data_IF_413884436417
#
_entry.id   IF_413884436417
#
_cell.length_a   1.000
_cell.length_b   1.000
_cell.length_c   1.000
_cell.angle_alpha   90.00
_cell.angle_beta   90.00
_cell.angle_gamma   90.00
#
_symmetry.space_group_name_H-M   'P 1'
#
loop_
_entity.id
_entity.type
_entity.pdbx_description
1 polymer ?
#
# COMPACT_ATOMS: atom_id res chain seq x y z
N UNK A 1 -5.84 10.41 -12.21
CA UNK A 1 -5.82 11.09 -11.21
C UNK A 1 -6.83 12.34 -11.44
N UNK A 2 -6.67 13.38 -12.28
CA UNK A 2 -7.51 14.24 -12.70
C UNK A 2 -7.07 15.35 -12.32
N UNK A 3 -5.53 15.83 -12.24
CA UNK A 3 -4.78 16.78 -11.57
C UNK A 3 -5.00 18.00 -13.06
N UNK A 4 -4.77 19.26 -12.75
CA UNK A 4 -4.90 20.69 -13.34
C UNK A 4 -3.49 21.75 -13.03
N UNK A 5 -3.82 22.29 -13.80
CA UNK A 5 -2.37 23.36 -14.18
C UNK A 5 -2.26 24.19 -12.60
N UNK A 6 -3.45 24.69 -12.23
CA UNK A 6 -4.03 25.68 -11.32
C UNK A 6 -3.69 24.53 -9.83
N UNK A 7 -3.42 23.50 -10.12
CA UNK A 7 -3.25 22.96 -8.75
C UNK A 7 -2.01 23.32 -7.61
N UNK A 8 -2.30 23.30 -6.47
CA UNK A 8 -0.96 23.23 -5.64
C UNK A 8 -0.81 21.74 -5.02
N UNK A 9 0.39 21.55 -4.81
CA UNK A 9 0.51 20.10 -4.55
C UNK A 9 1.29 20.29 -2.85
N UNK A 10 0.80 19.80 -2.09
CA UNK A 10 1.33 19.49 -0.84
C UNK A 10 1.92 18.24 -0.39
N UNK A 11 3.23 18.53 0.20
CA UNK A 11 4.29 17.22 0.70
C UNK A 11 4.85 17.08 1.34
N UNK A 12 4.68 16.60 2.56
CA UNK A 12 5.73 16.11 4.25
C UNK A 12 6.61 15.28 3.75
N UNK A 13 6.76 14.73 2.65
CA UNK A 13 7.51 13.47 2.04
C UNK A 13 8.66 13.61 2.14
N UNK A 14 10.07 12.93 2.13
CA UNK A 14 11.30 12.74 2.14
C UNK A 14 11.40 12.85 0.74
N UNK A 15 12.27 13.74 -0.19
CA UNK A 15 12.50 13.95 -1.81
C UNK A 15 13.30 12.80 -2.22
N UNK A 16 14.49 12.24 -1.43
CA UNK A 16 14.89 11.21 -1.84
C UNK A 16 14.38 10.19 -2.17
N UNK A 17 13.09 9.54 -1.98
CA UNK A 17 11.88 8.28 -2.42
C UNK A 17 11.43 8.82 -3.66
N UNK A 18 10.68 7.98 -3.98
CA UNK A 18 9.62 7.93 -5.36
C UNK A 18 8.75 9.15 -5.02
N UNK A 19 7.99 8.82 -4.11
CA UNK A 19 6.43 9.36 -4.13
C UNK A 19 7.34 11.10 -3.72
N UNK A 20 8.24 11.37 -3.15
CA UNK A 20 7.86 12.96 -2.50
C UNK A 20 9.04 13.52 -4.00
N UNK A 21 10.08 12.96 -4.18
CA UNK A 21 11.21 13.30 -5.36
C UNK A 21 10.24 13.05 -6.10
N UNK A 22 10.05 11.90 -7.09
CA UNK A 22 9.21 11.91 -8.57
C UNK A 22 7.47 11.98 -8.61
N UNK A 23 6.82 11.99 -7.60
CA UNK A 23 5.77 12.02 -8.03
C UNK A 23 5.30 13.27 -7.47
N UNK A 24 5.48 14.23 -6.14
CA UNK A 24 5.05 15.33 -5.85
C UNK A 24 6.63 16.47 -6.97
N UNK A 25 8.10 16.24 -6.26
CA UNK A 25 8.46 17.31 -7.20
C UNK A 25 8.57 17.28 -8.96
N UNK A 26 8.84 15.97 -9.20
CA UNK A 26 8.60 15.97 -10.94
C UNK A 26 7.44 16.75 -11.17
N UNK A 27 6.72 17.03 -10.81
CA UNK A 27 4.91 17.83 -10.98
C UNK A 27 5.64 19.50 -11.69
N UNK A 28 6.09 20.22 -10.52
CA UNK A 28 6.85 20.95 -10.56
C UNK A 28 8.45 21.08 -11.82
N UNK A 29 8.90 19.94 -12.30
CA UNK A 29 9.97 19.97 -12.86
C UNK A 29 9.28 19.50 -14.86
N UNK A 30 8.14 19.24 -14.58
CA UNK A 30 7.74 19.00 -15.81
C UNK A 30 6.38 19.59 -16.33
N UNK A 31 5.85 19.72 -15.71
CA UNK A 31 4.50 20.67 -15.61
C UNK A 31 4.49 22.21 -15.12
N UNK A 32 5.34 22.33 -14.43
CA UNK A 32 5.79 23.69 -13.69
C UNK A 32 4.29 23.78 -12.54
N UNK A 33 3.81 23.19 -11.72
CA UNK A 33 2.88 22.93 -11.20
C UNK A 33 3.88 23.81 -9.60
N UNK A 34 2.71 24.43 -8.82
CA UNK A 34 3.24 24.73 -7.40
C UNK A 34 3.22 23.33 -6.33
N UNK A 35 4.32 23.44 -5.78
CA UNK A 35 4.88 22.03 -4.61
C UNK A 35 4.92 23.29 -3.41
N UNK A 36 4.43 23.15 -2.34
CA UNK A 36 4.45 23.26 -1.21
C UNK A 36 5.16 22.32 -0.35
N UNK A 37 6.36 22.57 -0.07
CA UNK A 37 7.30 21.66 1.07
C UNK A 37 6.95 21.45 1.72
N UNK A 38 7.07 20.48 3.18
CA UNK A 38 7.25 20.40 4.33
C UNK A 38 8.29 20.07 5.42
N UNK A 39 9.42 20.51 5.73
CA UNK A 39 10.58 19.92 5.92
C UNK A 39 10.41 18.56 7.22
N UNK A 40 9.41 18.61 7.69
CA UNK A 40 9.45 17.41 8.87
C UNK A 40 7.90 17.10 8.85
N UNK A 41 7.17 15.82 8.18
CA UNK A 41 6.10 15.63 8.82
C UNK A 41 5.62 16.34 10.21
N UNK A 42 3.72 16.64 10.40
CA UNK A 42 3.19 16.67 11.23
C UNK A 42 2.03 16.18 11.49
N UNK A 43 1.15 15.59 12.10
CA UNK A 43 0.11 15.05 11.68
C UNK A 43 -0.99 15.95 11.97
N UNK A 44 -1.07 16.83 13.53
CA UNK A 44 -2.42 17.54 13.58
C UNK A 44 -1.70 19.14 12.65
N UNK A 45 -0.40 19.04 12.38
CA UNK A 45 -0.41 20.44 11.26
C UNK A 45 -0.42 19.74 10.01
N UNK A 46 -1.03 18.50 9.08
CA UNK A 46 -1.29 18.36 7.81
C UNK A 46 -2.24 19.10 7.19
N UNK A 47 -3.14 19.13 7.64
CA UNK A 47 -4.64 19.98 7.18
C UNK A 47 -4.32 21.12 7.16
N UNK A 48 -3.57 22.19 8.38
CA UNK A 48 -3.26 23.52 9.18
C UNK A 48 -2.40 23.99 7.75
N UNK A 49 -0.92 23.12 7.45
CA UNK A 49 -0.78 23.35 6.25
C UNK A 49 -1.23 23.01 4.91
N UNK A 50 -2.22 22.44 4.59
CA UNK A 50 -2.81 22.25 3.35
C UNK A 50 -3.83 23.57 2.78
N UNK A 51 -4.45 23.95 4.29
CA UNK A 51 -5.36 25.26 4.25
C UNK A 51 -4.52 26.69 3.85
N UNK A 52 -3.41 26.54 4.74
CA UNK A 52 -1.79 27.77 4.83
C UNK A 52 -1.77 28.22 3.12
N UNK A 53 -1.19 26.80 2.91
CA UNK A 53 -0.68 26.98 1.52
C UNK A 53 -1.86 26.83 0.20
N UNK A 54 -3.02 26.72 0.22
CA UNK A 54 -3.81 26.90 -0.71
C UNK A 54 -4.29 25.34 -1.44
N UNK A 55 -3.41 24.61 -0.76
CA UNK A 55 -2.94 23.01 -1.61
C UNK A 55 -4.40 22.52 -1.95
N UNK A 56 -4.35 21.67 -3.21
CA UNK A 56 -5.97 21.48 -3.72
C UNK A 56 -5.23 19.75 -3.85
N UNK A 57 -3.97 19.57 -4.37
CA UNK A 57 -3.42 18.16 -4.27
C UNK A 57 -2.73 17.64 -3.07
N UNK A 58 -2.77 16.74 -1.99
CA UNK A 58 -2.27 16.47 -0.76
C UNK A 58 -1.31 14.57 -0.82
N UNK A 59 -0.20 15.13 -0.45
CA UNK A 59 0.23 13.54 -0.56
C UNK A 59 0.36 13.12 1.01
N UNK A 60 0.31 11.78 0.60
CA UNK A 60 0.68 10.39 2.10
C UNK A 60 1.07 9.09 1.62
N UNK A 61 1.48 8.46 2.71
CA UNK A 61 1.44 7.23 2.95
C UNK A 61 0.91 6.86 3.79
N UNK A 62 0.28 5.07 3.84
CA UNK A 62 -0.63 4.80 4.80
C UNK A 62 -0.92 4.85 6.09
N UNK A 63 0.73 5.02 6.63
CA UNK A 63 0.62 5.71 8.38
C UNK A 63 0.52 6.74 8.63
N UNK A 64 0.72 7.51 7.70
CA UNK A 64 0.50 9.07 7.98
C UNK A 64 -0.54 9.15 7.70
N UNK A 65 -1.34 8.54 7.37
CA UNK A 65 -3.11 8.44 7.14
C UNK A 65 -3.73 7.97 9.04
N UNK A 66 -2.80 7.06 9.27
CA UNK A 66 -3.27 6.76 10.58
C UNK A 66 -2.91 7.82 11.47
N UNK A 67 -1.75 8.52 11.54
CA UNK A 67 -1.25 9.20 12.41
C UNK A 67 -1.95 10.40 12.54
N UNK A 68 -2.52 10.57 11.58
CA UNK A 68 -3.54 12.17 11.00
C UNK A 68 -4.84 12.17 11.79
N UNK A 69 -5.32 10.73 11.33
CA UNK A 69 -6.82 10.36 12.02
C UNK A 69 -7.06 10.24 13.01
N UNK A 70 -5.41 9.64 14.05
CA UNK A 70 -5.52 10.08 15.17
C UNK A 70 -5.82 11.36 16.27
N UNK A 71 -5.26 12.47 15.35
CA UNK A 71 -4.98 13.97 16.08
C UNK A 71 -6.34 13.89 16.50
N UNK A 72 -6.78 15.04 17.67
CA UNK A 72 -7.79 15.22 18.25
C UNK A 72 -8.17 16.46 16.69
N UNK A 73 -10.09 16.25 16.58
CA UNK A 73 -10.72 17.33 15.61
C UNK A 73 -9.96 18.82 15.57
N UNK A 74 -10.03 19.29 14.47
CA UNK A 74 -9.98 20.63 14.42
C UNK A 74 -10.63 21.11 13.31
N UNK A 75 -10.83 22.46 13.08
CA UNK A 75 -11.53 23.31 12.82
C UNK A 75 -10.53 23.35 11.00
N UNK A 76 -9.42 22.51 11.02
CA UNK A 76 -8.81 23.14 9.53
C UNK A 76 -9.04 21.41 9.02
N UNK A 77 -9.63 20.16 9.81
CA UNK A 77 -10.10 19.22 9.12
C UNK A 77 -10.76 19.25 7.77
N UNK A 78 -11.86 20.35 7.55
CA UNK A 78 -12.86 20.48 6.42
C UNK A 78 -12.96 21.56 5.89
N UNK A 79 -11.62 22.53 6.40
CA UNK A 79 -11.36 23.86 5.73
C UNK A 79 -10.41 24.05 5.02
N UNK A 80 -10.05 23.05 4.43
CA UNK A 80 -8.67 23.34 3.18
C UNK A 80 -9.51 23.33 1.31
N UNK A 81 -8.62 23.50 1.07
CA UNK A 81 -8.81 23.24 -0.35
C UNK A 81 -8.41 21.82 -1.23
N UNK A 82 -8.13 20.73 -0.63
CA UNK A 82 -7.94 19.18 -1.02
C UNK A 82 -9.31 18.48 -1.43
N UNK A 83 -8.92 18.35 -2.80
CA UNK A 83 -9.85 17.92 -4.29
C UNK A 83 -8.95 16.67 -3.94
N UNK A 84 -7.65 15.95 -4.34
CA UNK A 84 -7.43 14.59 -4.44
C UNK A 84 -6.35 14.63 -3.42
N UNK A 85 -6.80 13.72 -2.58
CA UNK A 85 -5.22 13.12 -1.82
C UNK A 85 -4.53 11.79 -2.63
N UNK A 86 -3.23 11.81 -2.37
CA UNK A 86 -2.80 10.66 -3.29
C UNK A 86 -1.35 10.13 -3.00
N UNK A 87 -1.60 8.66 -3.28
CA UNK A 87 -0.10 8.44 -2.05
C UNK A 87 -0.14 6.43 -1.94
N UNK A 88 0.15 5.92 -1.08
CA UNK A 88 0.47 4.38 -1.10
C UNK A 88 0.26 3.76 0.42
N UNK A 89 -0.78 2.93 0.28
CA UNK A 89 -0.71 2.18 1.20
C UNK A 89 -2.15 2.77 2.46
N UNK A 90 -3.04 3.08 1.91
CA UNK A 90 -4.04 3.41 2.73
C UNK A 90 -5.01 1.86 3.49
N UNK A 91 -4.86 2.01 4.74
CA UNK A 91 -5.42 0.93 5.23
C UNK A 91 -6.88 0.99 5.13
N UNK A 92 -7.51 -0.04 4.59
CA UNK A 92 -9.37 -0.40 4.16
C UNK A 92 -9.80 -0.30 5.11
N UNK A 93 -9.38 0.24 6.87
CA UNK A 93 -9.81 -0.28 8.08
C UNK A 93 -10.42 1.46 8.04
N UNK A 94 -9.21 2.58 7.99
CA UNK A 94 -9.47 3.53 8.16
C UNK A 94 -9.76 4.43 7.03
N UNK A 95 -9.80 4.26 5.79
CA UNK A 95 -9.62 4.63 4.60
C UNK A 95 -11.07 5.43 4.71
N UNK A 96 -12.63 4.61 4.69
CA UNK A 96 -13.78 5.64 5.04
C UNK A 96 -14.16 6.25 5.81
N UNK A 97 -13.08 6.73 7.11
CA UNK A 97 -13.41 7.52 8.40
C UNK A 97 -12.44 8.67 8.00
N UNK A 98 -11.16 8.29 7.22
CA UNK A 98 -10.35 9.41 6.87
C UNK A 98 -11.14 10.64 5.74
N UNK A 99 -12.11 9.34 4.95
CA UNK A 99 -12.71 10.56 3.72
C UNK A 99 -13.81 10.80 4.56
N UNK A 100 -14.28 10.68 5.44
CA UNK A 100 -15.49 11.46 6.06
C UNK A 100 -14.78 12.85 6.89
N UNK A 101 -14.11 12.42 7.43
CA UNK A 101 -13.38 13.60 8.19
C UNK A 101 -12.80 14.51 8.17
N UNK A 102 -12.17 14.16 7.02
CA UNK A 102 -11.29 15.19 6.15
C UNK A 102 -12.06 15.66 5.06
N UNK A 103 -13.32 15.42 4.56
CA UNK A 103 -13.72 15.32 3.81
C UNK A 103 -13.31 15.30 2.14
N UNK A 104 -12.72 14.22 1.84
CA UNK A 104 -11.59 13.72 1.02
C UNK A 104 -12.50 13.54 -0.49
N UNK A 105 -12.31 14.29 -1.52
CA UNK A 105 -13.45 14.23 -2.35
C UNK A 105 -13.13 12.70 -3.16
N UNK A 106 -11.82 12.69 -3.46
CA UNK A 106 -10.78 11.72 -4.52
C UNK A 106 -9.53 11.37 -3.39
N UNK A 107 -9.44 9.89 -3.79
CA UNK A 107 -8.51 8.99 -3.16
C UNK A 107 -7.78 8.06 -4.63
N UNK A 108 -6.56 8.74 -4.83
CA UNK A 108 -5.50 8.53 -5.29
C UNK A 108 -4.71 7.36 -5.01
N UNK A 109 -4.97 6.03 -4.59
CA UNK A 109 -3.59 5.25 -4.03
C UNK A 109 -3.15 4.31 -5.47
N UNK A 110 -1.75 4.11 -5.48
CA UNK A 110 -0.76 3.28 -6.45
C UNK A 110 -0.49 2.44 -5.86
N UNK A 111 0.47 1.36 -6.27
CA UNK A 111 1.30 0.54 -6.02
C UNK A 111 2.56 0.40 -7.08
N UNK A 112 3.69 0.27 -6.59
CA UNK A 112 4.84 0.22 -7.55
C UNK A 112 6.10 -0.46 -6.62
N UNK A 113 6.99 -1.14 -7.22
CA UNK A 113 7.87 -1.72 -6.22
C UNK A 113 9.40 -0.87 -7.05
N UNK A 114 10.09 -0.38 -5.82
CA UNK A 114 11.15 0.05 -6.71
C UNK A 114 12.06 -0.33 -7.15
N UNK A 115 11.94 -1.77 -7.30
CA UNK A 115 13.15 -3.08 -8.14
C UNK A 115 11.90 -3.71 -9.49
N UNK A 116 11.23 -2.86 -9.56
CA UNK A 116 9.85 -3.39 -10.85
C UNK A 116 9.65 -2.36 -11.83
N UNK A 117 9.79 -2.61 -13.03
CA UNK A 117 9.12 -1.27 -13.82
C UNK A 117 7.26 -1.65 -14.20
N UNK A 118 6.85 -1.80 -13.12
CA UNK A 118 5.37 -2.21 -13.15
C UNK A 118 4.66 -1.25 -11.95
N UNK A 119 3.53 -0.73 -12.21
CA UNK A 119 3.13 -0.08 -11.21
C UNK A 119 1.13 0.12 -11.73
N UNK A 120 0.65 -0.44 -10.90
CA UNK A 120 -0.97 -0.28 -10.55
C UNK A 120 -1.75 1.18 -9.71
N UNK A 121 -2.67 1.91 -10.49
CA UNK A 121 -3.21 3.04 -10.02
C UNK A 121 -4.81 2.58 -9.79
N UNK A 122 -5.54 3.02 -8.40
CA UNK A 122 -7.04 3.39 -8.13
C UNK A 122 -6.96 4.45 -8.46
N UNK A 123 -8.18 5.05 -9.81
CA UNK A 123 -8.16 6.34 -9.57
C UNK A 123 -9.46 6.55 -9.58
N UNK A 124 -11.06 5.93 -8.96
CA UNK A 124 -12.12 6.11 -8.80
C UNK A 124 -12.57 6.04 -7.54
N UNK A 125 -11.59 5.97 -6.66
CA UNK A 125 -12.05 5.78 -4.77
C UNK A 125 -12.62 4.43 -4.83
N UNK A 126 -12.64 3.10 -5.77
CA UNK A 126 -12.49 1.76 -4.69
C UNK A 126 -11.82 1.44 -3.51
N UNK A 127 -12.15 1.52 -2.27
CA UNK A 127 -11.63 1.57 -0.95
C UNK A 127 -11.28 0.05 -0.67
N UNK A 128 -9.56 0.03 -0.43
CA UNK A 128 -8.44 -0.70 -0.32
C UNK A 128 -7.89 -1.43 -1.21
N UNK A 129 -8.36 -0.68 -2.63
CA UNK A 129 -7.64 -0.82 -3.93
C UNK A 129 -6.60 -0.63 -4.35
N UNK A 130 -5.24 -1.04 -4.61
CA UNK A 130 -4.56 -0.68 -4.88
C UNK A 130 -4.16 -0.42 -6.38
N UNK A 131 -4.81 -0.65 -7.27
CA UNK A 131 -4.82 -1.03 -8.69
C UNK A 131 -6.21 -1.15 -9.58
N UNK A 132 -6.13 -1.78 -10.82
CA UNK A 132 -6.92 -1.62 -11.34
C UNK A 132 -6.67 -2.67 -12.93
N UNK A 133 -6.62 -3.70 -13.15
CA UNK A 133 -6.46 -4.33 -14.79
C UNK A 133 -7.33 -5.03 -15.04
N UNK A 134 -7.81 -4.54 -16.14
CA UNK A 134 -9.11 -4.59 -17.17
C UNK A 134 -8.81 -6.12 -17.68
N UNK A 135 -10.12 -7.12 -17.14
CA UNK A 135 -10.33 -8.43 -17.06
C UNK A 135 -10.78 -8.65 -18.66
N UNK A 136 -11.00 -7.59 -19.71
CA UNK A 136 -11.78 -7.82 -21.33
C UNK A 136 -10.62 -7.77 -21.99
N UNK A 137 -9.44 -6.99 -21.58
CA UNK A 137 -8.09 -6.44 -22.11
C UNK A 137 -6.85 -6.51 -21.53
N UNK A 138 -6.07 -7.81 -20.53
CA UNK A 138 -5.28 -7.64 -19.82
C UNK A 138 -3.83 -7.02 -20.46
N UNK A 139 -3.88 -7.57 -21.67
CA UNK A 139 -2.79 -7.61 -22.49
C UNK A 139 -2.07 -6.07 -22.87
N UNK A 140 -3.33 -4.80 -22.40
CA UNK A 140 -2.98 -3.65 -22.30
C UNK A 140 -1.41 -3.11 -21.27
N UNK A 141 -1.55 -4.11 -20.01
CA UNK A 141 -0.67 -3.63 -19.23
C UNK A 141 0.40 -4.65 -19.05
N UNK A 142 1.49 -4.08 -19.38
CA UNK A 142 2.85 -5.51 -18.62
C UNK A 142 2.03 -5.68 -17.42
N UNK A 143 1.76 -6.00 -16.75
CA UNK A 143 1.84 -6.73 -15.53
C UNK A 143 0.86 -8.17 -15.58
N UNK A 144 1.39 -8.64 -14.75
CA UNK A 144 0.84 -10.27 -14.94
C UNK A 144 0.60 -10.59 -12.94
N UNK A 145 -0.57 -11.08 -12.79
CA UNK A 145 -0.68 -12.01 -11.74
C UNK A 145 -0.21 -13.71 -12.03
N UNK A 146 0.34 -14.03 -11.65
CA UNK A 146 0.95 -15.67 -10.94
C UNK A 146 -0.15 -15.94 -9.72
N UNK A 147 -0.32 -17.51 -9.52
CA UNK A 147 -0.59 -17.57 -8.55
C UNK A 147 0.25 -17.85 -7.59
N UNK A 148 0.46 -17.98 -6.22
CA UNK A 148 1.45 -17.96 -5.34
C UNK A 148 0.82 -19.17 -4.47
N UNK A 149 1.28 -19.98 -3.67
CA UNK A 149 0.90 -20.84 -2.74
C UNK A 149 0.76 -20.10 -1.36
N UNK A 150 -0.25 -19.86 -0.44
CA UNK A 150 -0.77 -19.62 0.92
C UNK A 150 0.18 -19.63 1.78
N UNK A 151 0.84 -20.94 2.02
CA UNK A 151 1.81 -21.15 3.18
C UNK A 151 2.74 -21.01 2.88
N UNK A 152 3.56 -20.35 1.67
CA UNK A 152 5.20 -20.40 1.45
C UNK A 152 5.19 -18.72 0.61
N UNK A 153 4.34 -18.54 0.08
CA UNK A 153 4.24 -16.96 -0.98
C UNK A 153 4.78 -17.69 -2.15
N UNK A 154 5.17 -18.78 -2.38
CA UNK A 154 6.19 -19.31 -3.97
C UNK A 154 5.24 -19.27 -4.81
N UNK A 155 5.77 -19.07 -5.88
CA UNK A 155 4.99 -19.40 -7.47
C UNK A 155 4.75 -20.66 -7.23
N UNK A 156 3.00 -21.02 -7.79
CA UNK A 156 2.77 -22.21 -8.78
C UNK A 156 2.73 -22.48 -9.77
N UNK A 157 3.99 -23.52 -10.12
CA UNK A 157 3.85 -24.17 -11.79
C UNK A 157 2.53 -24.70 -12.30
N UNK A 158 2.78 -25.11 -13.44
CA UNK A 158 1.61 -25.81 -14.09
C UNK A 158 2.30 -27.51 -14.26
N UNK A 159 1.59 -28.37 -14.61
CA UNK A 159 2.00 -30.24 -15.00
C UNK A 159 3.24 -30.26 -15.56
N UNK A 160 3.83 -29.30 -16.32
CA UNK A 160 5.07 -29.55 -17.29
C UNK A 160 6.31 -28.88 -15.94
N UNK A 161 6.05 -28.69 -14.78
CA UNK A 161 7.21 -28.37 -14.21
C UNK A 161 7.85 -27.19 -14.73
N UNK A 162 7.17 -26.74 -15.49
CA UNK A 162 8.43 -25.61 -16.29
C UNK A 162 7.79 -24.28 -15.98
N UNK A 163 6.37 -24.00 -16.60
CA UNK A 163 5.60 -22.97 -16.64
C UNK A 163 5.33 -22.46 -15.55
N UNK A 164 4.73 -21.12 -14.90
CA UNK A 164 4.29 -20.81 -14.15
C UNK A 164 2.59 -20.88 -14.25
N UNK A 165 1.95 -21.01 -13.57
CA UNK A 165 0.64 -20.87 -13.33
C UNK A 165 -0.18 -20.21 -13.30
N UNK A 166 -1.02 -19.67 -14.38
CA UNK A 166 -2.33 -19.09 -13.86
C UNK A 166 -2.95 -20.02 -12.96
N UNK A 167 -3.38 -19.61 -12.05
CA UNK A 167 -4.88 -19.88 -11.64
C UNK A 167 -4.79 -22.11 -11.18
N UNK A 168 -3.71 -22.80 -11.55
CA UNK A 168 -3.77 -23.82 -10.21
C UNK A 168 -2.10 -24.61 -10.13
N UNK A 169 -2.38 -25.92 -9.56
CA UNK A 169 -0.82 -26.10 -8.78
C UNK A 169 0.03 -27.11 -9.35
N UNK A 170 1.73 -27.15 -9.12
CA UNK A 170 2.31 -26.13 -8.42
C UNK A 170 4.25 -26.62 -9.15
N UNK A 171 5.27 -25.77 -8.76
CA UNK A 171 5.61 -24.70 -7.55
C UNK A 171 7.01 -24.36 -7.81
N UNK A 172 7.07 -23.49 -7.19
CA UNK A 172 8.95 -23.26 -7.08
C UNK A 172 9.96 -21.80 -7.08
N UNK A 173 10.95 -21.38 -6.11
CA UNK A 173 12.22 -20.74 -6.37
C UNK A 173 12.19 -20.16 -5.47
N UNK A 174 13.31 -18.91 -5.12
CA UNK A 174 13.73 -18.29 -4.89
C UNK A 174 14.62 -16.82 -5.39
N UNK A 175 14.45 -16.68 -6.56
CA UNK A 175 15.22 -15.44 -7.62
C UNK A 175 14.13 -14.51 -7.66
N UNK A 176 14.70 -13.10 -7.23
CA UNK A 176 14.25 -11.74 -7.69
C UNK A 176 13.68 -11.96 -8.96
N UNK A 177 13.97 -12.70 -9.85
CA UNK A 177 14.03 -12.66 -11.79
C UNK A 177 13.56 -14.17 -11.55
N UNK A 178 12.52 -14.96 -11.98
CA UNK A 178 12.52 -15.88 -13.05
C UNK A 178 12.12 -15.89 -14.50
N UNK A 179 12.65 -17.32 -14.72
CA UNK A 179 12.59 -17.26 -16.26
C UNK A 179 11.79 -18.45 -16.68
N UNK A 180 11.28 -18.77 -17.87
CA UNK A 180 10.25 -19.75 -18.38
C UNK A 180 9.29 -19.50 -17.84
N UNK A 181 8.61 -18.09 -17.34
CA UNK A 181 7.43 -18.24 -16.72
C UNK A 181 6.50 -18.24 -17.65
N UNK A 182 6.20 -18.15 -18.87
CA UNK A 182 5.06 -18.46 -19.78
C UNK A 182 5.42 -18.87 -20.84
N UNK A 183 6.29 -18.47 -21.38
CA UNK A 183 7.14 -18.77 -22.79
C UNK A 183 8.38 -19.24 -22.06
N UNK A 184 9.17 -20.23 -23.05
CA UNK A 184 10.38 -20.25 -22.94
C UNK A 184 11.66 -19.03 -23.62
N UNK A 185 12.77 -18.44 -22.36
CA UNK A 185 13.27 -17.39 -22.60
C UNK A 185 12.13 -16.37 -22.12
N UNK A 186 11.56 -16.03 -21.82
CA UNK A 186 10.76 -14.74 -20.93
C UNK A 186 11.65 -14.54 -19.57
N UNK A 187 11.25 -13.42 -19.14
CA UNK A 187 11.48 -13.08 -17.70
C UNK A 187 10.52 -12.71 -16.63
N UNK A 188 10.08 -12.93 -15.68
CA UNK A 188 9.42 -11.92 -14.97
C UNK A 188 10.36 -11.22 -13.82
N UNK A 189 9.56 -10.17 -13.43
CA UNK A 189 10.20 -9.81 -11.60
C UNK A 189 9.09 -10.23 -10.54
N UNK A 190 9.82 -10.57 -9.80
CA UNK A 190 8.72 -11.34 -8.48
C UNK A 190 9.22 -10.02 -7.59
N UNK A 191 7.97 -9.28 -7.56
CA UNK A 191 7.22 -8.40 -6.18
C UNK A 191 7.67 -8.72 -4.67
N UNK A 192 7.34 -10.23 -4.49
CA UNK A 192 7.29 -10.60 -3.56
C UNK A 192 6.18 -9.74 -2.30
N UNK A 193 5.20 -9.28 -3.48
CA UNK A 193 3.91 -8.62 -2.84
C UNK A 193 2.66 -10.08 -2.84
N UNK A 194 2.07 -10.43 -2.11
CA UNK A 194 0.84 -11.20 -2.40
C UNK A 194 -0.16 -10.12 -2.23
N UNK A 195 -1.42 -9.91 -3.95
CA UNK A 195 -1.98 -9.70 -4.10
C UNK A 195 -3.78 -10.64 -4.16
N UNK A 196 -4.17 -10.02 -3.80
CA UNK A 196 -6.04 -10.42 -4.71
C UNK A 196 -5.96 -9.51 -5.54
N UNK A 197 -7.61 -10.22 -6.26
CA UNK A 197 -7.95 -9.79 -7.25
C UNK A 197 -9.84 -10.18 -7.37
N UNK A 198 -10.19 -9.03 -7.68
CA UNK A 198 -11.62 -9.38 -7.62
C UNK A 198 -12.56 -9.63 -8.91
N UNK A 199 -13.74 -10.13 -8.77
CA UNK A 199 -14.13 -10.27 -10.38
C UNK A 199 -13.86 -9.11 -11.55
N UNK A 200 -13.94 -7.74 -10.69
CA UNK A 200 -14.09 -6.87 -11.87
C UNK A 200 -12.79 -6.57 -12.01
N UNK A 201 -11.69 -6.80 -11.72
CA UNK A 201 -10.31 -6.50 -11.80
C UNK A 201 -10.02 -5.75 -10.85
N UNK A 202 -9.97 -5.30 -9.69
CA UNK A 202 -9.24 -3.77 -8.90
C UNK A 202 -8.58 -5.12 -7.97
N UNK A 203 -7.57 -5.00 -7.77
CA UNK A 203 -6.12 -5.23 -7.05
C UNK A 203 -6.44 -5.04 -5.92
N UNK A 204 -5.96 -6.18 -4.38
CA UNK A 204 -5.91 -5.72 -3.34
C UNK A 204 -4.42 -6.14 -2.50
N UNK A 205 -3.62 -5.25 -1.95
CA UNK A 205 -2.39 -5.76 -0.71
C UNK A 205 -3.05 -6.80 -0.03
N UNK A 206 -2.60 -7.95 0.18
CA UNK A 206 -2.85 -8.78 1.22
C UNK A 206 -2.03 -8.79 2.32
N UNK A 207 -0.24 -9.32 2.13
CA UNK A 207 0.68 -9.11 2.39
C UNK A 207 1.66 -9.12 1.38
N UNK A 208 2.67 -9.22 2.51
CA UNK A 208 4.38 -9.48 1.71
C UNK A 208 5.17 -11.13 2.17
N UNK A 209 5.71 -11.34 1.38
CA UNK A 209 6.24 -12.97 1.65
C UNK A 209 7.68 -12.60 2.32
N UNK A 210 7.75 -12.86 3.59
CA UNK A 210 8.43 -13.29 4.84
C UNK A 210 7.74 -12.67 5.89
N UNK A 211 6.67 -11.40 5.80
CA UNK A 211 6.38 -10.78 6.76
C UNK A 211 4.66 -11.50 7.56
N UNK A 212 5.60 -13.25 7.93
CA UNK A 212 4.25 -13.99 8.46
C UNK A 212 5.15 -15.20 9.05
N UNK A 213 4.70 -15.72 10.24
CA UNK A 213 5.46 -16.53 11.24
C UNK A 213 4.47 -17.44 11.07
N UNK A 214 5.19 -18.92 11.46
CA UNK A 214 4.37 -20.27 11.17
C UNK A 214 4.05 -20.63 13.02
N UNK A 215 2.64 -21.29 13.57
CA UNK A 215 2.84 -21.26 14.78
C UNK A 215 1.63 -22.47 14.87
N UNK A 216 1.98 -23.72 15.70
CA UNK A 216 1.38 -24.87 15.54
C UNK A 216 1.16 -25.41 13.99
N UNK A 217 1.78 -25.28 13.26
CA UNK A 217 1.56 -25.24 11.42
C UNK A 217 1.13 -24.76 10.71
N UNK A 218 0.35 -23.72 11.17
CA UNK A 218 -0.52 -22.67 10.67
C UNK A 218 0.41 -21.63 10.45
N UNK A 219 0.43 -20.51 9.43
CA UNK A 219 1.06 -19.63 9.15
C UNK A 219 -0.12 -18.40 9.09
N UNK A 220 0.59 -17.44 9.83
CA UNK A 220 0.09 -16.07 10.82
C UNK A 220 0.49 -14.78 9.90
N UNK A 221 -0.32 -14.27 9.08
CA UNK A 221 -0.31 -13.21 8.75
C UNK A 221 0.23 -11.99 9.77
N UNK A 222 1.32 -11.06 9.94
CA UNK A 222 1.76 -10.13 10.61
C UNK A 222 0.66 -9.12 10.48
N UNK A 223 0.44 -8.63 9.02
CA UNK A 223 -0.40 -7.82 8.43
C UNK A 223 -1.73 -7.80 8.59
N UNK A 224 -2.71 -9.13 8.80
CA UNK A 224 -4.03 -9.31 8.97
C UNK A 224 -4.23 -9.06 10.41
N UNK A 225 -3.22 -8.83 11.53
CA UNK A 225 -3.42 -9.39 12.71
C UNK A 225 -3.39 -8.09 13.50
N UNK A 226 -2.03 -7.49 12.49
CA UNK A 226 -1.96 -5.88 13.10
C UNK A 226 -3.68 -5.01 13.25
N UNK A 227 -3.77 -5.55 11.48
CA UNK A 227 -5.53 -4.63 11.06
C UNK A 227 -6.55 -4.46 12.34
N UNK A 228 -6.66 -5.97 12.59
CA UNK A 228 -7.61 -6.39 13.68
C UNK A 228 -7.32 -5.68 15.52
N UNK A 229 -5.96 -6.16 15.68
CA UNK A 229 -5.50 -5.60 16.93
C UNK A 229 -5.34 -4.08 17.24
N UNK A 230 -5.59 -3.37 16.06
CA UNK A 230 -5.20 -2.28 15.99
C UNK A 230 -6.72 -1.22 15.87
N UNK A 231 -7.64 -1.91 14.93
CA UNK A 231 -9.18 -1.41 15.31
C UNK A 231 -9.38 -1.83 16.70
N UNK A 232 -9.16 -2.39 17.27
CA UNK A 232 -9.69 -2.79 18.54
C UNK A 232 -9.19 -1.44 19.83
N UNK A 233 -7.54 -1.79 19.45
CA UNK A 233 -6.84 -0.54 20.06
C UNK A 233 -6.91 1.34 19.31
N UNK A 234 -7.98 1.33 19.04
CA UNK A 234 -8.17 2.61 19.08
C UNK A 234 -7.42 3.14 17.69
N UNK A 235 -6.99 2.65 16.93
CA UNK A 235 -6.05 2.94 15.84
C UNK A 235 -4.15 3.41 16.14
N UNK A 236 -3.85 3.10 18.17
CA UNK A 236 -2.74 3.04 17.96
C UNK A 236 -1.75 2.14 17.51
N UNK A 237 -0.39 2.32 17.95
CA UNK A 237 0.56 2.12 17.15
C UNK A 237 0.54 1.03 17.52
N UNK A 238 0.65 -0.37 16.62
CA UNK A 238 0.61 -1.60 16.73
C UNK A 238 1.64 -2.52 15.42
N UNK A 239 2.47 -3.37 16.49
CA UNK A 239 3.15 -4.00 15.40
C UNK A 239 2.96 -6.16 15.68
N UNK A 240 3.03 -6.94 15.26
CA UNK A 240 2.53 -8.04 15.25
C UNK A 240 3.67 -9.16 14.71
N UNK A 241 4.51 -9.74 15.55
CA UNK A 241 5.71 -10.45 15.11
C UNK A 241 5.57 -12.15 16.13
N UNK A 242 5.99 -12.69 14.94
CA UNK A 242 6.21 -14.39 15.90
C UNK A 242 7.11 -14.17 16.72
N UNK A 243 7.37 -14.46 18.50
CA UNK A 243 8.28 -15.08 18.92
C UNK A 243 8.77 -16.30 19.07
N UNK A 244 10.20 -16.93 19.74
CA UNK A 244 10.09 -18.40 19.88
C UNK A 244 9.49 -18.19 21.36
N UNK A 245 8.95 -19.44 21.73
CA UNK A 245 8.16 -20.18 22.95
C UNK A 245 9.75 -21.49 23.31
N UNK A 246 9.54 -21.36 24.30
CA UNK A 246 10.46 -22.86 24.49
C UNK A 246 9.63 -24.06 24.49
N UNK A 247 10.26 -24.97 24.31
CA UNK A 247 9.88 -26.69 24.19
C UNK A 247 8.62 -26.68 23.34
N UNK A 248 8.37 -25.64 22.09
CA UNK A 248 7.27 -25.33 21.24
C UNK A 248 7.81 -25.48 19.56
N UNK A 249 6.97 -25.95 18.57
CA UNK A 249 7.50 -25.75 17.60
C UNK A 249 6.51 -24.12 16.94
N UNK A 250 7.44 -23.62 15.70
CA UNK A 250 7.47 -22.03 15.36
C UNK A 250 7.50 -21.31 15.91
N UNK A 251 6.92 -20.39 15.80
CA UNK A 251 6.78 -18.98 16.77
C UNK A 251 5.34 -18.31 17.29
N UNK A 252 4.86 -18.32 18.54
CA UNK A 252 3.72 -17.60 18.82
C UNK A 252 3.61 -16.29 18.74
N UNK A 253 2.48 -15.95 18.01
CA UNK A 253 1.82 -14.42 17.74
C UNK A 253 2.55 -13.10 19.10
N UNK A 254 2.86 -12.53 18.80
CA UNK A 254 3.07 -11.36 20.05
C UNK A 254 2.89 -10.04 19.29
N UNK A 255 2.11 -9.45 19.96
CA UNK A 255 1.22 -7.99 19.48
C UNK A 255 2.33 -6.72 20.50
N UNK A 256 3.07 -6.03 19.82
CA UNK A 256 2.99 -4.74 21.00
C UNK A 256 2.18 -3.91 20.66
N UNK A 257 1.68 -2.92 21.41
CA UNK A 257 1.45 -1.58 21.37
C UNK A 257 1.45 -0.96 22.24
N UNK A 258 1.54 0.59 21.34
CA UNK A 258 2.16 2.02 22.03
C UNK A 258 0.76 2.36 22.79
N UNK A 259 1.33 2.69 24.19
CA UNK A 259 0.84 3.18 25.04
C UNK A 259 0.92 4.59 25.44
N UNK A 260 0.63 5.94 25.02
CA UNK A 260 0.96 7.05 24.96
C UNK A 260 1.02 7.51 26.57
N UNK A 261 0.28 6.56 27.68
CA UNK A 261 0.26 7.22 29.30
C UNK A 261 1.32 6.15 29.99
N UNK A 262 1.89 5.24 29.77
CA UNK A 262 3.30 4.79 29.50
C UNK A 262 3.38 4.10 31.42
N UNK A 263 2.97 2.60 31.16
CA UNK A 263 3.56 1.81 32.48
C UNK A 263 4.67 1.18 31.96
#
# INVERSE_FOLDING_TARGET
MGFRNDDIYYTPLPLYHTAGGVMSMGQALLFGSTVAIRKKFSASGYFADCKKYDATIGQYIGEMCRYILATPESQNDKTHKIRVLFGNGLRPQIWPQFVERFNIPKVGEFYGATEGNANIMNNDNTVGAIGFISRIIPAVYPISIIRADESTGEPIRGPDGKRISWIRGEKASKKKIVHDVFVKGDAAFLSGDLLVADERGYLYFKDRTGDTFRWKGENVSTSEVEAQVSNVAGYRDTIVYGVKVPFTEGRAGMAAIYDPEGL
#
